data_IF_534370129765
#
_entry.id   IF_534370129765
#
_cell.length_a   1.000
_cell.length_b   1.000
_cell.length_c   1.000
_cell.angle_alpha   90.00
_cell.angle_beta   90.00
_cell.angle_gamma   90.00
#
_symmetry.space_group_name_H-M   'P 1'
#
loop_
_entity.id
_entity.type
_entity.pdbx_description
1 polymer ?
#
# COMPACT_ATOMS: atom_id res chain seq x y z
N UNK A 1 -16.41 -16.65 7.56
CA UNK A 1 -16.17 -16.04 7.81
C UNK A 1 -15.31 -15.40 7.33
N UNK A 2 -15.57 -14.64 6.80
CA UNK A 2 -15.03 -14.16 7.01
C UNK A 2 -14.32 -13.42 6.82
N UNK A 3 -14.15 -13.30 7.01
CA UNK A 3 -13.58 -12.47 7.33
C UNK A 3 -12.87 -11.38 7.17
N UNK A 4 -12.90 -11.85 6.90
CA UNK A 4 -12.30 -10.63 7.04
C UNK A 4 -11.14 -9.71 6.67
N UNK A 5 -10.06 -10.50 7.87
CA UNK A 5 -8.64 -9.79 7.29
C UNK A 5 -8.29 -10.63 6.28
N UNK A 6 -8.36 -10.38 5.06
CA UNK A 6 -7.74 -10.56 3.81
C UNK A 6 -5.82 -10.70 3.92
N UNK A 7 -5.68 -12.13 4.38
CA UNK A 7 -4.13 -12.66 5.03
C UNK A 7 -2.86 -12.20 3.65
N UNK A 8 -3.60 -12.50 2.36
CA UNK A 8 -3.77 -12.55 1.39
C UNK A 8 -3.17 -11.09 -0.15
N UNK A 9 -3.66 -9.90 1.13
CA UNK A 9 -3.50 -8.91 0.34
C UNK A 9 -2.72 -7.70 1.32
N UNK A 10 -1.94 -6.56 0.09
CA UNK A 10 -1.23 -5.71 0.83
C UNK A 10 -2.17 -4.98 1.61
N UNK A 11 -1.78 -4.82 2.83
CA UNK A 11 -2.54 -3.51 3.29
C UNK A 11 -1.35 -2.76 3.61
N UNK A 12 -2.09 -1.36 3.94
CA UNK A 12 -1.29 0.07 3.74
C UNK A 12 -1.53 0.38 5.64
N UNK A 13 -0.39 0.51 6.13
CA UNK A 13 0.16 0.81 7.90
C UNK A 13 0.28 2.00 7.95
N UNK A 14 0.83 2.41 7.37
CA UNK A 14 0.93 3.67 7.68
C UNK A 14 1.56 4.95 6.55
N UNK A 15 1.58 6.29 6.35
CA UNK A 15 2.36 7.14 5.26
C UNK A 15 2.75 8.25 6.02
N UNK A 16 4.04 8.60 5.69
CA UNK A 16 5.14 9.47 6.02
C UNK A 16 5.83 9.81 5.63
N UNK A 17 6.73 11.33 5.83
CA UNK A 17 7.46 12.14 5.12
C UNK A 17 6.96 13.34 4.59
N UNK A 18 7.55 13.85 3.44
CA UNK A 18 6.82 15.10 3.10
C UNK A 18 5.86 15.08 2.02
N UNK A 19 5.15 15.99 1.47
CA UNK A 19 4.13 16.11 0.92
C UNK A 19 5.66 15.80 -0.47
N UNK A 20 6.26 16.14 -1.13
CA UNK A 20 7.15 16.32 -2.28
C UNK A 20 7.86 14.87 -1.85
N UNK A 21 8.05 14.17 -0.78
CA UNK A 21 8.65 12.92 -0.49
C UNK A 21 8.24 11.93 0.46
N UNK A 22 6.67 11.92 0.01
CA UNK A 22 6.04 10.53 0.64
C UNK A 22 6.48 9.20 1.15
N UNK A 23 6.21 9.27 1.61
CA UNK A 23 6.83 7.16 1.50
C UNK A 23 5.22 6.38 2.46
N UNK A 24 5.24 5.55 2.14
CA UNK A 24 4.46 4.48 2.69
C UNK A 24 5.01 3.18 3.25
N UNK A 25 4.44 2.53 4.62
CA UNK A 25 4.87 1.11 5.15
C UNK A 25 3.82 0.47 4.46
N UNK A 26 4.34 -0.61 3.91
CA UNK A 26 2.78 -1.91 3.85
C UNK A 26 2.92 -3.02 3.90
N UNK A 27 2.26 -3.52 4.38
CA UNK A 27 2.72 -5.34 4.99
C UNK A 27 1.97 -5.94 4.08
N UNK A 28 3.29 -6.86 3.58
CA UNK A 28 3.29 -7.37 2.33
C UNK A 28 1.75 -8.51 2.81
N UNK A 29 1.68 -9.44 1.75
CA UNK A 29 0.78 -10.93 1.98
C UNK A 29 1.91 -11.90 2.71
N UNK A 30 3.34 -11.64 2.74
CA UNK A 30 4.22 -12.68 2.96
C UNK A 30 4.03 -12.61 4.98
N UNK A 31 3.25 -11.35 5.00
CA UNK A 31 3.51 -10.62 6.47
C UNK A 31 4.61 -9.70 7.03
N UNK A 32 5.37 -9.68 5.52
CA UNK A 32 6.61 -8.66 5.95
C UNK A 32 6.08 -7.15 5.72
N UNK A 33 6.92 -6.54 6.31
CA UNK A 33 6.59 -5.09 5.91
C UNK A 33 7.82 -4.43 5.64
N UNK A 34 7.08 -3.43 4.19
CA UNK A 34 7.88 -2.59 3.56
C UNK A 34 8.18 -1.59 3.16
N UNK A 35 8.87 -0.60 2.93
CA UNK A 35 8.86 0.63 3.27
C UNK A 35 9.01 1.23 1.67
N UNK A 36 8.16 1.76 1.06
CA UNK A 36 7.75 1.98 -0.20
C UNK A 36 7.65 3.76 -0.81
N UNK A 37 7.77 4.17 -1.95
CA UNK A 37 7.98 5.01 -2.54
C UNK A 37 6.85 4.80 -3.63
N UNK A 38 6.37 6.35 -4.53
CA UNK A 38 6.21 5.97 -5.85
C UNK A 38 7.40 5.50 -6.84
N UNK A 39 6.99 4.17 -7.71
CA UNK A 39 7.74 3.73 -8.17
C UNK A 39 8.47 2.75 -7.66
N UNK A 40 8.07 2.27 -6.53
CA UNK A 40 8.98 0.87 -6.03
C UNK A 40 7.39 0.03 -6.26
N UNK A 41 7.83 -1.32 -6.95
CA UNK A 41 7.07 -2.24 -6.77
C UNK A 41 6.37 -3.23 -5.82
N UNK A 42 4.81 -3.56 -5.47
CA UNK A 42 4.45 -3.93 -4.72
C UNK A 42 3.78 -5.08 -5.00
N UNK A 43 3.29 -6.15 -4.74
CA UNK A 43 2.18 -7.45 -4.72
C UNK A 43 2.04 -7.47 -6.25
N UNK A 44 3.48 -7.57 -7.00
CA UNK A 44 3.11 -7.70 -8.56
C UNK A 44 2.57 -6.36 -9.36
N UNK A 45 2.40 -5.51 -8.79
CA UNK A 45 2.16 -4.11 -9.25
C UNK A 45 3.50 -2.82 -8.93
N UNK A 46 2.89 -1.61 -9.62
CA UNK A 46 4.13 -0.31 -8.98
C UNK A 46 3.15 0.44 -8.68
N UNK A 47 3.71 1.26 -7.22
CA UNK A 47 3.25 2.36 -6.93
C UNK A 47 3.32 3.31 -7.56
N UNK A 48 1.89 4.12 -7.91
CA UNK A 48 1.61 5.26 -8.61
C UNK A 48 1.49 6.60 -7.82
N UNK A 49 1.26 6.43 -6.82
CA UNK A 49 0.29 7.73 -6.17
C UNK A 49 0.61 6.77 -4.88
N UNK A 50 0.77 8.36 -3.63
CA UNK A 50 0.78 8.11 -2.09
C UNK A 50 0.49 9.46 -1.20
N UNK A 51 -0.80 9.25 -1.37
CA UNK A 51 -1.58 10.40 -0.62
C UNK A 51 -1.21 10.22 1.19
N UNK A 52 -2.16 11.44 1.41
CA UNK A 52 -1.87 11.84 3.55
C UNK A 52 -2.36 10.25 4.05
N UNK A 53 -3.22 8.80 3.22
CA UNK A 53 -3.98 7.97 4.21
C UNK A 53 -4.11 6.96 3.16
N UNK A 54 -3.65 7.24 2.12
CA UNK A 54 -3.88 5.89 0.79
C UNK A 54 -2.89 5.87 -0.08
N UNK A 55 -2.72 4.90 -0.63
CA UNK A 55 -1.62 4.42 -1.64
C UNK A 55 -2.23 3.97 -2.68
N UNK A 56 -2.06 4.45 -3.96
CA UNK A 56 -2.34 3.64 -5.51
C UNK A 56 -0.98 3.10 -5.24
N UNK A 57 -1.59 1.61 -6.52
CA UNK A 57 -0.73 0.98 -7.38
C UNK A 57 -1.37 0.67 -8.17
N UNK A 58 -0.63 0.32 -9.33
CA UNK A 58 -0.93 -0.29 -10.55
C UNK A 58 -0.68 -2.10 -11.17
N UNK A 59 -1.62 -2.44 -10.96
CA UNK A 59 -1.31 -4.06 -10.96
C UNK A 59 -1.96 -4.82 -12.19
N UNK A 60 -1.65 -5.57 -13.24
CA UNK A 60 -2.29 -5.76 -14.11
C UNK A 60 -3.13 -4.83 -14.63
N UNK A 61 -2.60 -3.77 -14.71
CA UNK A 61 -3.96 -2.73 -15.87
C UNK A 61 -4.93 -2.42 -15.28
N UNK A 62 -4.57 -2.60 -13.56
CA UNK A 62 -5.72 -2.42 -12.92
C UNK A 62 -5.06 -1.15 -11.75
N UNK A 63 -6.14 -0.46 -11.39
CA UNK A 63 -5.49 0.62 -10.51
C UNK A 63 -6.05 -0.33 -8.77
N UNK A 64 -5.75 -0.23 -7.77
CA UNK A 64 -5.70 -0.60 -6.69
C UNK A 64 -5.60 0.38 -5.31
N UNK A 65 -6.51 0.75 -4.58
CA UNK A 65 -6.06 2.16 -3.84
C UNK A 65 -6.16 0.92 -2.39
N UNK A 66 -5.08 1.31 -1.46
CA UNK A 66 -5.13 0.80 -0.41
C UNK A 66 -5.28 1.92 0.41
N UNK A 67 -6.12 2.21 1.67
CA UNK A 67 -6.14 2.94 2.72
C UNK A 67 -5.69 2.75 3.99
N UNK A 68 -5.65 3.11 4.65
CA UNK A 68 -5.17 3.34 6.17
C UNK A 68 -6.43 2.56 6.93
N UNK A 69 -6.22 1.42 7.81
CA UNK A 69 -7.49 1.19 8.51
C UNK A 69 -8.03 2.64 9.45
N UNK A 70 -9.16 3.12 9.71
CA UNK A 70 -9.68 3.82 10.49
C UNK A 70 -9.36 3.62 11.61
N UNK A 71 -8.60 4.19 12.38
CA UNK A 71 -9.26 3.67 13.85
C UNK A 71 -10.04 3.87 14.77
#
# INVERSE_FOLDING_TARGET
MENSINLRKVNLIGVYGTPSNRRALVRLSSGRYKKVKVGDKIDGGQVVAIGDTELRYQKGGRNVTLKMPNG
#
